data_IF_243277602368
#
_entry.id   IF_243277602368
#
_cell.length_a   1.000
_cell.length_b   1.000
_cell.length_c   1.000
_cell.angle_alpha   90.00
_cell.angle_beta   90.00
_cell.angle_gamma   90.00
#
_symmetry.space_group_name_H-M   'P 1'
#
loop_
_entity.id
_entity.type
_entity.pdbx_description
1 polymer ?
#
# COMPACT_ATOMS: atom_id res chain seq x y z
N UNK A 1 25.58 45.38 -51.14
CA UNK A 1 25.40 45.50 -49.62
C UNK A 1 26.02 44.15 -48.75
N UNK A 2 27.06 44.48 -49.02
CA UNK A 2 28.23 43.80 -48.07
C UNK A 2 28.00 43.48 -46.52
N UNK A 3 27.35 42.57 -45.87
CA UNK A 3 26.91 42.49 -44.96
C UNK A 3 28.35 42.39 -43.75
N UNK A 4 27.92 43.52 -42.64
CA UNK A 4 29.26 44.26 -41.88
C UNK A 4 29.40 42.06 -41.23
N UNK A 5 31.06 42.14 -41.06
CA UNK A 5 31.44 40.69 -40.53
C UNK A 5 30.86 40.22 -39.33
N UNK A 6 30.64 41.29 -38.44
CA UNK A 6 30.64 41.42 -37.13
C UNK A 6 29.35 40.83 -36.97
N UNK A 7 28.14 40.96 -37.76
CA UNK A 7 27.04 40.84 -37.76
C UNK A 7 26.62 39.23 -38.29
N UNK A 8 26.96 38.79 -39.17
CA UNK A 8 27.37 37.36 -39.26
C UNK A 8 27.81 36.22 -38.01
N UNK A 9 29.40 36.48 -37.38
CA UNK A 9 29.59 36.23 -36.26
C UNK A 9 28.30 36.23 -35.51
N UNK A 10 27.76 37.30 -34.96
CA UNK A 10 26.51 37.55 -33.66
C UNK A 10 25.51 36.47 -34.05
N UNK A 11 25.03 36.33 -35.29
CA UNK A 11 23.97 35.61 -35.81
C UNK A 11 24.48 33.94 -35.82
N UNK A 12 25.69 33.72 -35.90
CA UNK A 12 26.29 31.96 -36.04
C UNK A 12 25.89 31.88 -34.51
N UNK A 13 27.22 32.83 -33.36
CA UNK A 13 26.88 32.35 -32.54
C UNK A 13 25.11 32.29 -31.52
N UNK A 14 24.65 33.20 -31.76
CA UNK A 14 22.92 32.37 -31.17
C UNK A 14 22.35 31.56 -31.68
N UNK A 15 22.84 31.01 -33.23
CA UNK A 15 22.19 29.90 -33.93
C UNK A 15 23.38 28.99 -33.07
N UNK A 16 24.11 28.80 -32.84
CA UNK A 16 25.16 27.92 -32.05
C UNK A 16 24.53 27.24 -30.67
N UNK A 17 24.49 28.19 -29.65
CA UNK A 17 23.60 28.75 -28.64
C UNK A 17 22.50 27.71 -28.53
N UNK A 18 20.96 28.45 -29.67
CA UNK A 18 19.93 27.94 -29.63
C UNK A 18 20.03 26.36 -29.87
N UNK A 19 20.84 25.68 -31.05
CA UNK A 19 21.14 24.57 -30.83
C UNK A 19 21.36 23.74 -29.74
N UNK A 20 22.37 24.22 -29.16
CA UNK A 20 23.19 23.51 -27.75
C UNK A 20 21.84 23.58 -27.22
N UNK A 21 21.57 24.47 -26.87
CA UNK A 21 20.35 24.82 -25.90
C UNK A 21 19.23 23.55 -26.29
N UNK A 22 18.56 23.98 -27.22
CA UNK A 22 17.30 22.27 -27.90
C UNK A 22 18.14 21.18 -27.82
N UNK A 23 19.46 21.35 -28.11
CA UNK A 23 19.43 19.77 -27.87
C UNK A 23 19.75 18.95 -26.20
N UNK A 24 20.62 19.83 -25.91
CA UNK A 24 20.20 19.80 -24.14
C UNK A 24 18.84 19.28 -23.79
N UNK A 25 17.57 20.44 -24.30
CA UNK A 25 16.46 20.27 -24.06
C UNK A 25 15.42 18.98 -24.45
N UNK A 26 16.18 18.48 -25.69
CA UNK A 26 15.26 17.45 -26.58
C UNK A 26 16.04 16.08 -25.78
N UNK A 27 16.62 16.15 -25.42
CA UNK A 27 17.95 14.95 -24.88
C UNK A 27 16.79 14.03 -24.22
N UNK A 28 16.24 13.19 -24.64
CA UNK A 28 14.88 12.88 -24.21
C UNK A 28 15.79 11.62 -23.59
N UNK A 29 15.05 11.53 -21.81
CA UNK A 29 15.59 10.01 -20.98
C UNK A 29 15.27 8.89 -21.52
N UNK A 30 16.55 7.81 -21.56
CA UNK A 30 17.09 6.48 -22.19
C UNK A 30 15.03 6.39 -22.07
N UNK A 31 14.67 5.45 -23.17
CA UNK A 31 13.18 5.08 -23.19
C UNK A 31 13.72 3.80 -22.08
N UNK A 32 12.67 3.62 -21.19
CA UNK A 32 12.89 2.15 -20.08
C UNK A 32 11.98 1.57 -21.21
N UNK A 33 12.69 0.33 -20.85
CA UNK A 33 12.50 -1.13 -21.78
C UNK A 33 10.93 -1.20 -20.97
N UNK A 34 9.96 -1.42 -22.10
CA UNK A 34 8.22 -1.82 -21.12
C UNK A 34 8.36 -3.04 -20.35
N UNK A 35 8.86 -3.92 -20.18
CA UNK A 35 9.39 -4.74 -18.66
C UNK A 35 9.19 -4.23 -17.40
N UNK A 36 10.41 -3.19 -17.44
CA UNK A 36 10.43 -2.45 -16.45
C UNK A 36 9.41 -1.12 -16.07
N UNK A 37 8.81 -0.77 -16.96
CA UNK A 37 7.78 0.47 -16.96
C UNK A 37 6.49 -0.39 -16.50
N UNK A 38 5.66 -1.76 -17.07
CA UNK A 38 5.42 -2.44 -16.33
C UNK A 38 5.67 -2.90 -15.20
N UNK A 39 6.35 -3.30 -14.40
CA UNK A 39 6.23 -3.55 -12.91
C UNK A 39 6.65 -2.78 -11.97
N UNK A 40 7.06 -1.38 -12.85
CA UNK A 40 6.45 0.03 -11.51
C UNK A 40 5.32 0.11 -11.95
N UNK A 41 5.00 0.39 -12.56
CA UNK A 41 2.77 1.01 -12.61
C UNK A 41 2.18 -0.86 -12.16
N UNK A 42 2.04 -1.51 -12.19
CA UNK A 42 1.86 -2.29 -11.49
C UNK A 42 1.86 -2.56 -9.74
N UNK A 43 2.95 -1.96 -9.50
CA UNK A 43 2.99 -1.80 -7.98
C UNK A 43 2.23 -0.37 -7.82
N UNK A 44 2.41 0.73 -8.48
CA UNK A 44 1.95 1.92 -8.37
C UNK A 44 0.61 1.97 -9.02
N UNK A 45 0.10 1.21 -9.70
CA UNK A 45 -1.41 1.22 -9.92
C UNK A 45 -2.36 0.93 -8.55
N UNK A 46 -2.03 0.65 -7.51
CA UNK A 46 -3.11 0.11 -5.83
C UNK A 46 -3.82 1.48 -5.86
N UNK A 47 -5.26 1.75 -6.10
CA UNK A 47 -6.27 2.90 -5.94
C UNK A 47 -6.99 2.32 -4.52
N UNK A 48 -6.97 1.46 -4.00
CA UNK A 48 -7.62 1.38 -3.01
C UNK A 48 -6.73 0.15 -2.38
N UNK A 49 -6.16 0.05 -0.99
CA UNK A 49 -5.49 -0.85 -0.23
C UNK A 49 -6.27 -1.11 1.02
N UNK A 50 -6.05 -2.46 1.49
CA UNK A 50 -6.94 -2.78 2.85
C UNK A 50 -5.84 -3.45 3.85
N UNK A 51 -5.86 -3.15 4.64
CA UNK A 51 -4.53 -3.61 5.76
C UNK A 51 -5.46 -4.09 6.91
N UNK A 52 -5.72 -5.40 7.27
CA UNK A 52 -6.06 -6.33 8.46
C UNK A 52 -5.18 -6.31 9.41
N UNK A 53 -6.06 -5.23 10.12
CA UNK A 53 -5.34 -4.80 12.40
C UNK A 53 -5.57 -5.78 13.03
N UNK A 54 -4.49 -6.62 13.38
CA UNK A 54 -4.66 -6.89 14.94
C UNK A 54 -3.72 -6.83 15.61
N UNK A 55 -3.62 -6.91 17.10
CA UNK A 55 -3.09 -6.09 18.21
C UNK A 55 -1.29 -6.41 17.76
N UNK A 56 -0.69 -5.56 18.17
CA UNK A 56 1.07 -5.71 17.80
C UNK A 56 1.83 -5.29 16.42
N UNK A 57 3.29 -5.22 16.96
CA UNK A 57 3.83 -4.32 15.64
C UNK A 57 3.70 -5.12 14.48
N UNK A 58 3.06 -6.30 14.32
CA UNK A 58 3.45 -6.94 12.96
C UNK A 58 2.23 -6.13 11.98
N UNK A 59 0.83 -5.46 12.53
CA UNK A 59 -0.05 -4.87 11.54
C UNK A 59 0.51 -3.50 11.65
N UNK A 60 1.35 -2.81 12.17
CA UNK A 60 1.92 -1.43 12.37
C UNK A 60 2.44 -1.47 11.35
N UNK A 61 3.45 -2.18 11.15
CA UNK A 61 4.51 -2.34 9.87
C UNK A 61 3.81 -2.66 8.81
N UNK A 62 2.87 -3.59 8.56
CA UNK A 62 2.05 -3.87 7.30
C UNK A 62 1.42 -2.16 7.44
N UNK A 63 0.63 -1.13 8.09
CA UNK A 63 0.43 -0.21 8.20
C UNK A 63 1.48 1.06 7.10
N UNK A 64 2.52 0.60 7.70
CA UNK A 64 3.81 1.53 7.35
C UNK A 64 3.99 1.37 5.96
N UNK A 65 3.93 -0.01 5.99
CA UNK A 65 4.50 -0.56 4.23
C UNK A 65 3.12 -0.06 3.21
N UNK A 66 1.78 -0.15 3.52
CA UNK A 66 0.61 0.57 3.11
C UNK A 66 0.70 1.80 2.71
N UNK A 67 1.59 2.87 3.73
CA UNK A 67 1.18 4.12 3.76
C UNK A 67 2.34 4.68 2.27
N UNK A 68 3.51 3.68 2.53
CA UNK A 68 4.48 3.79 1.47
C UNK A 68 4.06 3.68 -0.25
N UNK A 69 3.41 2.14 0.23
CA UNK A 69 2.63 2.07 -1.43
C UNK A 69 1.75 3.18 -1.84
N UNK A 70 0.76 3.56 -0.66
CA UNK A 70 -0.63 4.39 -1.55
C UNK A 70 -0.17 5.81 -1.86
N UNK A 71 0.69 6.56 -0.91
CA UNK A 71 1.26 7.60 -1.14
C UNK A 71 1.32 8.38 -2.48
N UNK A 72 2.32 7.35 -3.21
CA UNK A 72 2.31 8.32 -4.44
C UNK A 72 0.99 8.25 -5.41
N UNK A 73 0.21 7.32 -5.06
CA UNK A 73 -0.88 7.76 -5.70
C UNK A 73 -1.97 8.40 -5.20
N UNK A 74 -2.12 8.48 -3.92
CA UNK A 74 -3.38 9.10 -2.66
C UNK A 74 -3.87 7.97 -2.50
N UNK A 75 -3.73 6.69 -2.83
CA UNK A 75 -4.91 5.67 -2.52
C UNK A 75 -5.38 5.49 -1.21
N UNK A 76 -6.54 5.29 -1.46
CA UNK A 76 -7.46 4.88 -0.67
C UNK A 76 -6.97 3.83 0.52
N UNK A 77 -7.09 4.18 1.64
CA UNK A 77 -6.32 3.22 2.75
C UNK A 77 -7.82 2.79 3.41
N UNK A 78 -7.63 1.27 3.71
CA UNK A 78 -8.68 0.99 4.67
C UNK A 78 -7.84 0.44 5.99
N UNK A 79 -8.26 0.52 7.13
CA UNK A 79 -8.00 -0.75 8.32
C UNK A 79 -9.05 -1.56 8.14
N UNK A 80 -8.94 -2.56 8.73
CA UNK A 80 -10.31 -3.11 9.17
C UNK A 80 -9.67 -4.09 10.22
N UNK A 81 -10.34 -3.86 11.53
CA UNK A 81 -9.95 -5.09 12.29
C UNK A 81 -11.42 -6.11 12.22
N UNK A 82 -11.16 -7.39 11.99
CA UNK A 82 -12.46 -8.27 11.96
C UNK A 82 -12.09 -8.79 14.03
N UNK A 83 -13.63 -8.83 14.30
CA UNK A 83 -14.12 -9.59 15.55
C UNK A 83 -15.01 -10.49 15.47
N UNK A 84 -14.11 -11.73 15.79
CA UNK A 84 -14.44 -12.96 15.48
C UNK A 84 -15.28 -13.33 16.57
N UNK A 85 -16.53 -13.50 16.30
CA UNK A 85 -17.98 -14.28 17.19
C UNK A 85 -18.09 -15.46 17.12
N UNK A 86 -17.78 -15.95 17.81
CA UNK A 86 -18.11 -17.36 18.55
C UNK A 86 -19.60 -17.77 17.77
N UNK A 87 -19.55 -19.30 17.21
CA UNK A 87 -20.67 -19.67 16.95
C UNK A 87 -22.13 -20.07 18.48
N UNK A 88 -21.56 -20.06 19.60
CA UNK A 88 -22.28 -19.88 21.11
C UNK A 88 -22.94 -19.02 20.76
N UNK A 89 -22.85 -17.75 20.63
CA UNK A 89 -23.78 -16.92 20.11
C UNK A 89 -24.25 -16.08 19.11
N UNK A 90 -24.89 -15.43 19.50
CA UNK A 90 -25.62 -14.59 18.19
C UNK A 90 -24.82 -13.17 17.34
N UNK A 91 -24.15 -13.16 16.17
CA UNK A 91 -23.24 -12.38 15.49
C UNK A 91 -23.71 -11.17 16.27
N UNK A 92 -24.91 -10.49 16.04
CA UNK A 92 -25.06 -8.80 17.22
C UNK A 92 -24.52 -9.21 18.68
N UNK A 93 -23.96 -10.06 19.34
CA UNK A 93 -23.88 -9.77 20.66
C UNK A 93 -22.92 -9.12 21.00
N UNK A 94 -23.24 -8.00 22.20
CA UNK A 94 -22.00 -7.32 22.11
C UNK A 94 -20.91 -7.44 23.27
N UNK A 95 -19.99 -7.39 22.74
CA UNK A 95 -18.57 -8.11 23.09
C UNK A 95 -17.32 -7.01 23.30
N UNK A 96 -17.86 -6.05 24.56
CA UNK A 96 -17.04 -4.72 25.10
C UNK A 96 -15.64 -4.88 24.56
N UNK A 97 -15.17 -5.82 25.59
CA UNK A 97 -13.71 -6.14 26.04
C UNK A 97 -12.82 -6.48 24.30
N UNK A 98 -13.35 -7.13 23.29
CA UNK A 98 -13.12 -7.20 22.20
C UNK A 98 -13.25 -6.24 21.57
N UNK A 99 -14.17 -5.34 21.31
CA UNK A 99 -14.60 -4.08 20.80
C UNK A 99 -13.52 -3.44 21.15
N UNK A 100 -13.53 -2.59 22.41
CA UNK A 100 -12.45 -1.79 22.85
C UNK A 100 -10.96 -1.97 22.48
N UNK A 101 -10.44 -3.82 22.24
CA UNK A 101 -8.55 -3.96 21.98
C UNK A 101 -9.31 -4.08 20.84
N UNK A 102 -9.83 -4.16 20.00
CA UNK A 102 -9.69 -3.77 18.30
C UNK A 102 -10.31 -2.50 18.21
N UNK A 103 -11.15 -1.68 18.58
CA UNK A 103 -10.77 -0.38 18.25
C UNK A 103 -9.58 0.16 18.74
N UNK A 104 -8.70 0.02 19.73
CA UNK A 104 -7.51 0.56 19.95
C UNK A 104 -6.31 0.09 19.05
N UNK A 105 -6.66 -1.04 18.55
CA UNK A 105 -5.57 -1.44 17.50
C UNK A 105 -5.79 -0.62 16.46
N UNK A 106 -7.31 -0.43 15.95
CA UNK A 106 -7.50 0.73 14.75
C UNK A 106 -6.86 2.01 15.34
N UNK A 107 -7.03 2.38 16.07
CA UNK A 107 -6.59 3.76 16.09
C UNK A 107 -5.05 3.68 16.72
N UNK A 108 -4.44 3.06 16.88
CA UNK A 108 -2.94 3.07 16.69
C UNK A 108 -2.25 2.83 15.45
N UNK A 109 -3.07 2.61 14.49
CA UNK A 109 -2.56 1.63 12.78
C UNK A 109 -3.42 3.27 12.49
N UNK A 110 -4.10 4.10 12.63
CA UNK A 110 -4.93 4.98 12.37
C UNK A 110 -3.67 6.44 12.34
N UNK A 111 -3.33 6.53 13.66
CA UNK A 111 -2.59 7.48 13.87
C UNK A 111 -1.00 7.13 13.23
N UNK A 112 -0.50 6.18 12.68
CA UNK A 112 0.66 5.56 11.96
C UNK A 112 0.22 6.31 10.24
N UNK A 113 -0.87 6.26 10.08
CA UNK A 113 -1.16 6.48 8.62
C UNK A 113 -1.30 8.31 8.58
N UNK A 114 -1.65 8.58 9.66
CA UNK A 114 -1.67 10.03 9.85
C UNK A 114 -0.12 10.61 9.50
N UNK A 115 0.54 9.66 10.21
CA UNK A 115 1.88 10.70 9.75
C UNK A 115 2.45 10.44 8.59
N UNK A 116 2.10 9.92 7.89
CA UNK A 116 1.96 9.93 6.40
C UNK A 116 1.60 10.89 5.77
N UNK A 117 0.21 11.48 6.38
CA UNK A 117 -0.37 12.11 5.70
C UNK A 117 -1.62 12.27 5.11
N UNK A 118 -1.81 10.62 5.00
CA UNK A 118 -3.08 10.00 4.50
C UNK A 118 -4.40 9.81 5.59
N UNK A 119 -5.32 9.83 5.18
CA UNK A 119 -6.96 9.57 6.02
C UNK A 119 -7.36 8.33 5.84
N UNK A 120 -6.97 7.15 6.62
CA UNK A 120 -7.56 5.84 6.54
C UNK A 120 -8.77 6.01 6.72
N UNK A 121 -9.81 5.23 6.37
CA UNK A 121 -11.44 4.85 6.58
C UNK A 121 -11.27 3.54 7.77
N UNK A 122 -11.19 3.50 8.84
CA UNK A 122 -11.51 3.12 10.21
C UNK A 122 -12.85 1.59 10.04
N UNK A 123 -12.86 0.36 10.18
CA UNK A 123 -13.67 -0.70 9.90
C UNK A 123 -13.64 -1.63 10.55
N UNK A 124 -14.64 -1.80 12.07
CA UNK A 124 -14.50 -2.77 12.70
C UNK A 124 -16.03 -3.45 12.16
N UNK A 125 -15.58 -4.73 11.63
CA UNK A 125 -16.13 -5.53 11.45
C UNK A 125 -16.85 -6.89 12.31
N UNK A 126 -18.01 -7.38 12.49
CA UNK A 126 -18.16 -8.61 13.38
C UNK A 126 -18.21 -9.97 12.08
N UNK A 127 -17.27 -10.75 12.26
CA UNK A 127 -17.61 -11.86 11.35
C UNK A 127 -17.20 -13.31 12.41
N UNK A 128 -17.60 -14.52 11.79
CA UNK A 128 -17.70 -15.60 12.47
C UNK A 128 -15.74 -16.31 11.72
N UNK A 129 -15.17 -15.72 11.28
CA UNK A 129 -14.10 -16.36 10.45
C UNK A 129 -13.04 -15.02 10.39
N UNK A 130 -12.04 -14.24 10.79
CA UNK A 130 -10.82 -13.43 10.59
C UNK A 130 -10.54 -13.58 8.73
N UNK A 131 -10.32 -14.12 7.97
CA UNK A 131 -9.99 -14.40 6.75
C UNK A 131 -11.59 -14.00 6.17
N UNK A 132 -12.74 -14.37 6.25
CA UNK A 132 -14.01 -14.17 5.50
C UNK A 132 -14.19 -12.45 5.51
N UNK A 133 -13.97 -12.08 6.69
CA UNK A 133 -14.15 -10.86 7.44
C UNK A 133 -13.25 -10.02 6.41
N UNK A 134 -11.93 -10.17 6.25
CA UNK A 134 -11.02 -9.41 5.47
C UNK A 134 -11.48 -9.92 3.98
N UNK A 135 -11.87 -10.25 3.17
CA UNK A 135 -12.17 -10.71 1.99
C UNK A 135 -13.88 -9.93 1.97
N UNK A 136 -14.38 -9.95 2.59
CA UNK A 136 -15.97 -9.42 3.03
C UNK A 136 -15.26 -7.78 2.42
N UNK A 137 -14.66 -7.59 3.33
CA UNK A 137 -14.17 -6.07 2.96
C UNK A 137 -13.37 -5.43 1.98
N UNK A 138 -12.49 -6.32 1.39
CA UNK A 138 -12.06 -6.03 0.45
C UNK A 138 -12.70 -5.77 -0.67
N UNK A 139 -13.97 -6.90 -1.25
CA UNK A 139 -14.66 -6.73 -2.04
C UNK A 139 -15.90 -6.03 -2.00
N UNK A 140 -16.18 -5.41 -0.79
CA UNK A 140 -16.93 -4.23 -0.68
C UNK A 140 -16.26 -3.24 -0.99
N UNK A 141 -15.43 -2.76 -0.72
CA UNK A 141 -14.22 -1.63 -1.23
C UNK A 141 -13.82 -1.62 -2.66
N UNK A 142 -13.79 -2.50 -3.20
CA UNK A 142 -13.29 -3.28 -4.70
C UNK A 142 -11.35 -3.00 -4.31
N UNK A 143 -11.01 -3.57 -3.07
CA UNK A 143 -9.78 -3.80 -3.15
C UNK A 143 -8.80 -4.05 -4.07
N UNK A 144 -7.43 -3.13 -4.25
CA UNK A 144 -6.69 -3.77 -5.22
C UNK A 144 -5.32 -4.33 -4.56
N UNK A 145 -5.37 -4.08 -3.26
CA UNK A 145 -4.44 -4.91 -2.69
C UNK A 145 -5.09 -4.84 -1.26
N UNK A 146 -4.39 -6.34 -0.27
CA UNK A 146 -4.27 -6.89 0.80
C UNK A 146 -3.04 -6.73 1.38
N UNK A 147 -2.90 -6.22 2.37
CA UNK A 147 -1.36 -6.06 2.73
C UNK A 147 -1.46 -6.85 4.22
N UNK A 148 -0.60 -7.60 4.48
CA UNK A 148 -1.01 -8.13 6.05
C UNK A 148 0.55 -7.97 6.77
N UNK A 149 0.19 -8.45 8.16
CA UNK A 149 1.70 -8.43 8.49
C UNK A 149 1.47 -9.59 9.34
N UNK A 150 2.96 -10.48 9.40
CA UNK A 150 2.67 -11.91 9.75
C UNK A 150 4.04 -11.90 11.03
N UNK A 151 3.87 -12.31 12.10
CA UNK A 151 4.55 -12.35 13.51
C UNK A 151 4.89 -14.00 13.74
N UNK A 152 6.12 -13.92 13.76
CA UNK A 152 6.72 -15.08 14.16
C UNK A 152 6.34 -15.95 15.78
N UNK A 153 5.08 -16.80 15.67
CA UNK A 153 4.86 -17.24 17.37
C UNK A 153 5.47 -18.21 17.39
N UNK A 154 6.28 -18.68 18.60
CA UNK A 154 6.69 -19.62 18.46
C UNK A 154 5.79 -20.90 18.24
N UNK A 155 4.51 -21.36 17.87
CA UNK A 155 3.69 -22.14 17.46
C UNK A 155 2.61 -21.47 16.35
N UNK A 156 3.87 -21.41 15.46
CA UNK A 156 2.89 -20.90 13.99
C UNK A 156 3.18 -22.63 13.96
N UNK A 157 1.87 -22.39 12.77
CA UNK A 157 1.87 -23.76 11.52
C UNK A 157 3.04 -24.28 11.48
N UNK A 158 3.26 -25.43 11.04
CA UNK A 158 4.47 -26.24 10.37
C UNK A 158 5.22 -25.39 9.28
N UNK A 159 4.62 -24.29 8.34
CA UNK A 159 4.83 -23.28 7.35
C UNK A 159 5.32 -22.00 7.63
N UNK A 160 4.86 -21.33 9.27
CA UNK A 160 5.49 -20.20 9.22
C UNK A 160 4.32 -19.23 9.19
N UNK A 161 3.74 -19.48 8.34
CA UNK A 161 2.27 -18.54 7.60
C UNK A 161 1.13 -18.88 9.04
N UNK A 162 0.44 -18.11 9.69
CA UNK A 162 -0.78 -18.10 10.41
C UNK A 162 -1.62 -18.59 8.96
N UNK A 163 -2.88 -19.05 9.57
CA UNK A 163 -4.28 -19.79 9.07
C UNK A 163 -4.69 -18.90 8.02
N UNK A 164 -4.74 -17.25 8.86
CA UNK A 164 -5.14 -16.32 8.36
C UNK A 164 -5.06 -15.70 7.07
N UNK A 165 -3.55 -15.50 6.91
CA UNK A 165 -2.57 -15.41 5.81
C UNK A 165 -3.04 -16.08 4.86
N UNK A 166 -3.07 -17.67 5.01
CA UNK A 166 -2.91 -18.46 4.56
C UNK A 166 -4.20 -18.96 3.20
N UNK A 167 -5.61 -18.24 4.52
CA UNK A 167 -6.92 -18.40 3.43
C UNK A 167 -7.02 -16.89 2.48
N UNK A 168 -6.71 -15.95 3.06
CA UNK A 168 -6.57 -15.01 2.77
C UNK A 168 -6.00 -14.77 1.16
N UNK A 169 -4.46 -15.32 1.03
CA UNK A 169 -4.00 -15.75 -0.22
C UNK A 169 -4.41 -16.74 -0.89
N UNK A 170 -4.87 -17.47 -0.71
CA UNK A 170 -5.48 -18.48 -1.70
C UNK A 170 -7.29 -18.13 -2.23
N UNK A 171 -7.61 -16.61 -1.64
CA UNK A 171 -8.94 -16.69 -1.97
C UNK A 171 -9.36 -15.64 -2.37
N UNK A 172 -8.39 -14.69 -2.14
CA UNK A 172 -8.34 -13.27 -2.55
C UNK A 172 -8.50 -13.24 -4.23
N UNK A 173 -9.48 -12.16 -4.90
CA UNK A 173 -9.46 -11.82 -6.04
C UNK A 173 -8.29 -10.94 -6.37
N UNK A 174 -7.35 -10.24 -5.67
CA UNK A 174 -6.72 -9.30 -5.89
C UNK A 174 -5.31 -9.74 -4.86
N UNK A 175 -4.38 -8.42 -5.18
CA UNK A 175 -2.96 -9.02 -5.05
C UNK A 175 -3.33 -9.18 -3.59
N UNK A 176 -2.06 -9.79 -2.49
CA UNK A 176 -1.99 -10.15 -1.65
C UNK A 176 -0.32 -9.84 -1.03
N UNK A 177 -0.37 -8.79 -0.39
CA UNK A 177 0.84 -8.54 0.23
C UNK A 177 1.74 -8.71 1.65
N UNK A 178 2.20 -9.88 1.90
CA UNK A 178 2.67 -10.53 3.51
C UNK A 178 4.07 -9.75 3.33
N UNK A 179 3.85 -9.18 4.77
CA UNK A 179 4.83 -8.26 5.50
C UNK A 179 5.33 -8.87 6.77
N UNK A 180 6.47 -9.97 6.32
CA UNK A 180 7.32 -10.82 7.66
C UNK A 180 7.94 -9.73 8.61
N UNK A 181 7.46 -9.53 9.47
CA UNK A 181 8.74 -9.08 10.58
C UNK A 181 9.77 -9.47 10.78
N UNK A 182 11.02 -8.62 10.74
CA UNK A 182 12.14 -9.49 11.28
C UNK A 182 12.65 -9.70 12.39
N UNK A 183 12.67 -11.09 13.01
CA UNK A 183 13.35 -11.35 14.34
C UNK A 183 14.71 -10.68 14.86
N UNK A 184 14.06 -10.04 16.17
CA UNK A 184 14.79 -9.31 16.13
C UNK A 184 15.09 -10.04 17.55
N UNK A 185 16.23 -10.54 17.54
CA UNK A 185 16.84 -11.14 19.03
C UNK A 185 17.15 -9.88 20.12
#
# INVERSE_FOLDING_TARGET
MSGHPLGIFLALFFLIVLVLTLTWMLRVPRPVPMEVARAVYSVEAARCIVVPIVEGIYSERAVELACRLGERQQARLVLVHVLEVPYTVPLDTPLPDLEARGQRALETARFIAMQHGMKPEIRLVRHRSAPEGILSVARQVGADQIIMGIGLKRRASSDGLGRTVHEVMRRASCEVIVAKAPIVE
#
